data_IF_046989229254
#
_entry.id   IF_046989229254
#
_cell.length_a   1.000
_cell.length_b   1.000
_cell.length_c   1.000
_cell.angle_alpha   90.00
_cell.angle_beta   90.00
_cell.angle_gamma   90.00
#
_symmetry.space_group_name_H-M   'P 1'
#
loop_
_entity.id
_entity.type
_entity.pdbx_description
1 polymer ?
#
# COMPACT_ATOMS: atom_id res chain seq x y z
N UNK A 1 4.84 -5.57 10.20
CA UNK A 1 6.20 -4.28 9.14
C UNK A 1 5.08 -3.22 8.51
N UNK A 2 5.38 -2.32 8.01
CA UNK A 2 5.08 -0.60 7.85
C UNK A 2 3.75 -0.94 7.11
N UNK A 3 3.67 -2.34 5.88
CA UNK A 3 2.42 -2.37 5.12
C UNK A 3 1.47 -3.16 5.98
N UNK A 4 1.07 -3.61 7.13
CA UNK A 4 0.16 -4.43 8.00
C UNK A 4 -0.35 -3.44 8.99
N UNK A 5 0.68 -2.14 9.39
CA UNK A 5 0.36 -1.04 10.18
C UNK A 5 -0.48 0.10 9.44
N UNK A 6 -0.14 0.02 8.31
CA UNK A 6 -1.13 0.92 7.34
C UNK A 6 -1.94 0.38 7.05
N UNK A 7 -2.24 -0.83 6.55
CA UNK A 7 -3.78 -1.59 6.94
C UNK A 7 -4.49 -1.24 8.07
N UNK A 8 -3.63 -1.72 9.08
CA UNK A 8 -4.38 -1.80 10.86
C UNK A 8 -4.69 -0.35 10.84
N UNK A 9 -4.30 0.96 10.32
CA UNK A 9 -4.51 2.42 10.49
C UNK A 9 -4.97 3.14 9.43
N UNK A 10 -5.74 2.02 8.16
CA UNK A 10 -6.95 2.49 6.99
C UNK A 10 -8.00 1.57 7.82
N UNK A 11 -7.87 1.06 9.51
CA UNK A 11 -9.51 0.58 9.75
C UNK A 11 -9.70 -1.02 9.33
N UNK A 12 -8.84 -1.80 8.62
CA UNK A 12 -8.67 -3.16 8.40
C UNK A 12 -8.32 -3.69 9.57
N UNK A 13 -9.74 -4.63 10.00
CA UNK A 13 -10.24 -5.48 10.96
C UNK A 13 -8.63 -6.17 11.36
N UNK A 14 -8.50 -6.81 12.11
CA UNK A 14 -7.15 -7.81 12.85
C UNK A 14 -6.58 -8.72 11.94
N UNK A 15 -7.95 -9.41 11.78
CA UNK A 15 -8.25 -10.83 11.10
C UNK A 15 -7.84 -10.63 9.50
N UNK A 16 -8.35 -9.71 9.36
CA UNK A 16 -8.01 -9.33 8.12
C UNK A 16 -6.33 -9.10 7.63
N UNK A 17 -5.67 -8.18 8.13
CA UNK A 17 -4.19 -8.42 8.69
C UNK A 17 -3.66 -9.31 8.64
N UNK A 18 -4.02 -10.27 9.56
CA UNK A 18 -3.35 -11.38 9.37
C UNK A 18 -3.21 -12.46 8.21
N UNK A 19 -4.80 -12.08 7.67
CA UNK A 19 -4.72 -13.29 6.46
C UNK A 19 -3.58 -12.17 5.12
N UNK A 20 -3.96 -11.05 4.89
CA UNK A 20 -3.18 -10.37 3.93
C UNK A 20 -1.50 -11.20 4.73
N UNK A 21 -1.15 -10.46 5.95
CA UNK A 21 0.25 -11.23 5.80
C UNK A 21 0.21 -12.86 5.65
N UNK A 22 -0.08 -13.43 6.02
CA UNK A 22 -0.09 -15.08 5.58
C UNK A 22 -0.26 -15.28 3.80
N UNK A 23 -0.92 -14.37 3.39
CA UNK A 23 -1.33 -14.82 1.81
C UNK A 23 0.05 -14.07 0.85
N UNK A 24 0.37 -12.77 1.40
CA UNK A 24 1.73 -11.88 0.79
C UNK A 24 2.46 -12.80 1.07
N UNK A 25 2.74 -13.48 2.32
CA UNK A 25 4.41 -14.35 2.60
C UNK A 25 4.76 -12.62 3.08
N UNK A 26 6.60 -13.07 3.78
CA UNK A 26 7.45 -11.95 3.52
C UNK A 26 7.52 -11.22 2.47
N UNK A 27 8.08 -10.00 2.66
CA UNK A 27 7.95 -9.12 1.72
C UNK A 27 8.87 -9.24 0.70
N UNK A 28 8.97 -9.80 -0.72
CA UNK A 28 9.58 -9.86 -2.05
C UNK A 28 9.42 -8.96 -2.94
N UNK A 29 10.78 -7.84 -2.66
CA UNK A 29 10.96 -7.37 -3.98
C UNK A 29 11.04 -7.70 -5.41
N UNK A 30 9.92 -7.30 -6.50
CA UNK A 30 9.88 -7.81 -7.59
C UNK A 30 10.72 -7.21 -7.81
N UNK A 31 11.98 -7.78 -8.98
CA UNK A 31 13.15 -7.65 -9.60
C UNK A 31 12.20 -7.26 -11.16
N UNK A 32 11.65 -7.81 -11.22
CA UNK A 32 10.90 -7.78 -13.09
C UNK A 32 10.01 -6.30 -13.34
N UNK A 33 10.85 -5.48 -13.16
CA UNK A 33 9.72 -4.28 -13.39
C UNK A 33 9.43 -3.54 -14.91
N UNK A 34 8.16 -3.53 -14.70
CA UNK A 34 7.89 -2.98 -16.16
C UNK A 34 7.90 -1.47 -16.34
N UNK A 35 7.57 -1.01 -17.50
CA UNK A 35 7.62 0.25 -17.66
C UNK A 35 6.12 0.85 -17.13
N UNK A 36 5.44 0.22 -16.40
CA UNK A 36 4.31 0.63 -15.62
C UNK A 36 4.42 1.05 -14.37
N UNK A 37 5.13 -0.40 -13.72
CA UNK A 37 5.44 -0.13 -12.46
C UNK A 37 6.97 0.81 -12.04
N UNK A 38 7.60 0.92 -12.90
CA UNK A 38 8.83 1.99 -13.15
C UNK A 38 7.88 3.43 -12.91
N UNK A 39 7.15 3.46 -13.85
CA UNK A 39 6.10 5.08 -13.85
C UNK A 39 5.55 5.24 -12.49
N UNK A 40 5.06 4.19 -12.21
CA UNK A 40 4.07 3.86 -10.60
C UNK A 40 5.26 4.19 -9.44
N UNK A 41 6.42 3.55 -9.33
CA UNK A 41 7.40 4.13 -8.10
C UNK A 41 7.74 5.75 -9.09
N UNK A 42 7.95 6.12 -10.13
CA UNK A 42 8.47 7.51 -10.34
C UNK A 42 7.15 8.47 -9.40
N UNK A 43 6.45 8.38 -9.56
CA UNK A 43 5.25 9.45 -9.31
C UNK A 43 5.36 9.16 -7.65
N UNK A 44 5.59 8.05 -7.71
CA UNK A 44 5.44 7.72 -5.27
C UNK A 44 6.76 8.58 -4.98
N UNK A 45 7.40 8.21 -5.75
CA UNK A 45 9.03 9.14 -4.94
C UNK A 45 8.98 10.81 -5.50
N UNK A 46 8.48 10.92 -6.33
CA UNK A 46 7.92 12.54 -6.26
C UNK A 46 7.03 13.22 -5.17
N UNK A 47 6.18 12.03 -5.19
CA UNK A 47 5.02 12.46 -3.78
C UNK A 47 6.17 12.50 -2.44
N UNK A 48 7.20 11.48 -2.10
CA UNK A 48 7.85 11.64 -1.84
C UNK A 48 8.53 12.64 -1.31
N UNK A 49 9.75 12.72 -2.29
CA UNK A 49 10.19 14.16 -2.24
C UNK A 49 9.55 15.18 -1.17
N UNK A 50 8.33 15.36 -2.03
CA UNK A 50 7.61 16.90 -1.22
C UNK A 50 7.42 16.91 0.27
N UNK A 51 7.37 15.33 0.72
CA UNK A 51 7.49 15.29 2.19
C UNK A 51 8.78 15.46 3.21
N UNK A 52 10.16 15.50 1.83
CA UNK A 52 11.16 15.00 2.46
C UNK A 52 11.92 16.81 2.26
N UNK A 53 11.16 17.27 1.55
CA UNK A 53 11.08 18.61 1.46
C UNK A 53 11.00 19.57 2.74
N UNK A 54 10.24 19.45 3.90
CA UNK A 54 9.34 19.53 4.88
C UNK A 54 9.79 19.37 5.83
N UNK A 55 11.14 18.64 5.99
CA UNK A 55 11.72 18.15 7.21
C UNK A 55 13.30 18.20 6.73
N UNK A 56 13.70 18.86 7.95
CA UNK A 56 15.69 19.26 7.70
C UNK A 56 16.42 17.66 7.85
N UNK A 57 15.74 16.68 8.41
CA UNK A 57 16.06 15.02 8.36
C UNK A 57 15.15 14.31 7.82
N UNK A 58 15.62 12.99 7.01
CA UNK A 58 14.69 11.72 6.64
C UNK A 58 14.03 11.28 7.71
N UNK A 59 14.90 11.07 8.97
CA UNK A 59 14.41 10.40 10.45
C UNK A 59 13.12 10.79 10.97
N UNK A 60 12.85 12.46 10.48
CA UNK A 60 11.60 13.00 10.95
C UNK A 60 10.51 13.07 10.93
N UNK A 61 10.53 11.88 9.58
CA UNK A 61 9.08 11.50 8.58
C UNK A 61 8.51 10.55 9.71
N UNK A 62 7.43 10.83 10.05
CA UNK A 62 6.63 9.62 10.52
C UNK A 62 6.71 8.70 9.25
N UNK A 63 6.94 7.42 9.31
CA UNK A 63 6.82 6.57 8.04
C UNK A 63 5.55 6.02 7.96
N UNK A 64 4.52 5.91 9.16
CA UNK A 64 3.42 5.36 9.00
C UNK A 64 2.41 6.58 8.54
N UNK A 65 2.81 7.86 8.90
CA UNK A 65 1.60 8.81 8.45
C UNK A 65 2.30 9.22 6.48
N UNK A 66 3.09 9.26 6.39
CA UNK A 66 3.55 9.15 4.97
C UNK A 66 2.46 8.24 4.36
N UNK A 67 2.77 7.01 4.64
CA UNK A 67 2.52 5.92 4.13
C UNK A 67 0.91 5.99 3.62
N UNK A 68 0.50 6.74 4.70
CA UNK A 68 -1.32 6.86 4.46
C UNK A 68 -1.58 8.20 3.77
N UNK A 69 -0.61 8.91 3.61
CA UNK A 69 -0.99 10.18 3.19
C UNK A 69 -0.47 9.97 1.23
N UNK A 70 0.41 9.09 1.36
CA UNK A 70 0.71 8.27 -0.39
C UNK A 70 -0.55 7.79 -0.76
N UNK A 71 -1.10 6.97 0.33
CA UNK A 71 -2.49 5.99 -0.19
C UNK A 71 -3.44 6.63 -0.17
N UNK A 72 -3.30 7.53 0.38
CA UNK A 72 -5.37 8.16 -0.22
C UNK A 72 -5.05 9.42 -0.91
N UNK A 73 -3.64 9.50 -2.39
CA UNK A 73 -4.07 10.40 -3.15
C UNK A 73 -4.79 9.82 -4.14
N UNK A 74 -5.59 10.84 -5.10
CA UNK A 74 -6.10 10.31 -6.11
C UNK A 74 -5.23 10.08 -7.24
N UNK A 75 -4.83 8.77 -7.46
CA UNK A 75 -4.47 8.09 -8.81
C UNK A 75 -5.31 7.73 -9.98
N UNK A 76 -4.84 8.29 -11.26
CA UNK A 76 -5.01 7.41 -12.69
C UNK A 76 -3.95 6.50 -13.08
N UNK A 77 -4.69 5.42 -13.89
CA UNK A 77 -4.36 4.28 -13.94
C UNK A 77 -5.15 3.94 -15.31
N UNK A 78 -4.18 3.92 -16.44
CA UNK A 78 -4.98 4.09 -17.98
C UNK A 78 -5.79 4.60 -18.01
N UNK A 79 -6.20 5.92 -17.67
CA UNK A 79 -7.41 6.94 -17.54
C UNK A 79 -8.58 6.55 -17.18
N UNK A 80 -8.56 5.66 -15.86
CA UNK A 80 -9.32 5.30 -14.85
C UNK A 80 -8.73 6.26 -13.58
N UNK A 81 -9.82 7.20 -12.78
CA UNK A 81 -9.66 7.74 -11.32
C UNK A 81 -9.54 6.35 -10.30
N UNK A 82 -8.33 6.25 -9.57
CA UNK A 82 -8.45 5.11 -8.16
C UNK A 82 -8.19 5.84 -6.98
N UNK A 83 -8.56 5.39 -5.80
CA UNK A 83 -8.28 5.80 -4.69
C UNK A 83 -8.01 4.20 -4.16
N UNK A 84 -6.24 4.09 -3.62
CA UNK A 84 -5.85 3.58 -4.21
C UNK A 84 -5.59 2.59 -2.27
N UNK A 85 -5.80 3.53 -1.47
CA UNK A 85 -6.47 3.13 0.02
C UNK A 85 -7.63 2.33 0.17
N UNK A 86 -9.02 2.64 -0.64
CA UNK A 86 -9.97 2.20 -0.65
C UNK A 86 -9.41 0.37 -1.68
N UNK A 87 -8.99 0.92 -2.79
CA UNK A 87 -9.02 0.20 -3.84
C UNK A 87 -7.95 -1.30 -2.82
N UNK A 88 -6.70 -0.82 -1.82
CA UNK A 88 -6.31 -1.89 -1.40
C UNK A 88 -6.86 -2.75 0.31
N UNK A 89 -7.93 -1.67 0.32
CA UNK A 89 -8.98 -2.71 1.40
C UNK A 89 -9.35 -3.58 0.55
N UNK A 90 -10.05 -3.35 -0.26
CA UNK A 90 -11.34 -4.00 -1.53
C UNK A 90 -10.20 -5.81 -1.73
N UNK A 91 -8.93 -4.96 -2.16
CA UNK A 91 -8.30 -6.30 -2.55
C UNK A 91 -7.89 -6.98 -1.58
N UNK A 92 -7.67 -6.64 0.35
CA UNK A 92 -7.19 -7.14 1.54
C UNK A 92 -8.84 -7.95 1.55
N UNK A 93 -9.73 -7.43 1.61
CA UNK A 93 -11.12 -8.16 1.76
C UNK A 93 -11.28 -9.11 0.59
N UNK A 94 -10.83 -9.52 -0.15
CA UNK A 94 -10.90 -10.44 -1.45
C UNK A 94 -9.83 -11.72 -0.94
N UNK A 95 -8.79 -11.29 -0.09
CA UNK A 95 -7.93 -12.26 0.07
C UNK A 95 -8.62 -13.31 0.92
N UNK A 96 -9.16 -12.65 2.32
CA UNK A 96 -10.10 -12.83 3.11
C UNK A 96 -10.84 -13.61 3.20
N UNK A 97 -11.88 -13.74 1.65
CA UNK A 97 -12.56 -14.55 1.32
C UNK A 97 -12.20 -15.51 0.91
N UNK A 98 -11.18 -15.36 -0.29
CA UNK A 98 -10.40 -16.84 -1.32
C UNK A 98 -10.20 -17.46 -0.32
N UNK A 99 -9.73 -17.62 0.95
CA UNK A 99 -9.08 -18.37 2.22
C UNK A 99 -10.17 -19.05 2.80
N UNK A 100 -11.18 -18.99 3.14
CA UNK A 100 -12.59 -19.17 3.76
C UNK A 100 -13.19 -20.20 2.84
N UNK A 101 -13.34 -20.01 1.16
CA UNK A 101 -13.75 -20.99 0.20
C UNK A 101 -12.51 -22.56 -0.17
N UNK A 102 -11.56 -22.39 0.27
CA UNK A 102 -10.72 -23.52 0.29
C UNK A 102 -11.06 -24.66 1.83
N UNK A 103 -11.75 -24.69 2.47
CA UNK A 103 -12.07 -25.37 3.65
C UNK A 103 -13.13 -26.16 3.81
N UNK A 104 -14.36 -26.17 2.52
CA UNK A 104 -15.05 -26.95 2.19
C UNK A 104 -14.73 -27.52 0.77
#
# INVERSE_FOLDING_TARGET
PLFSATLAAMGCPPHQVSQAELALGPIRFDTATDRSVLSSMRIVRQDLEGHLARVPNVLMLDPLAVALDLCDRPTSVRGKWIRPDRLLLELVAMISTRHTGRLT
#
